data_IF_706013174438
#
_entry.id   IF_706013174438
#
_cell.length_a   1.000
_cell.length_b   1.000
_cell.length_c   1.000
_cell.angle_alpha   90.00
_cell.angle_beta   90.00
_cell.angle_gamma   90.00
#
_symmetry.space_group_name_H-M   'P 1'
#
loop_
_entity.id
_entity.type
_entity.pdbx_description
1 polymer ?
#
# COMPACT_ATOMS: atom_id res chain seq x y z
N UNK A 1 -23.28 32.00 7.63
CA UNK A 1 -24.10 33.80 7.40
C UNK A 1 -23.84 34.52 8.56
N UNK A 2 -23.08 36.03 8.74
CA UNK A 2 -23.13 36.28 9.16
C UNK A 2 -23.70 37.43 10.10
N UNK A 3 -24.32 36.77 11.16
CA UNK A 3 -25.50 36.89 12.16
C UNK A 3 -25.90 38.81 11.63
N UNK A 4 -24.72 39.59 12.36
CA UNK A 4 -25.04 41.09 11.89
C UNK A 4 -25.71 41.56 10.71
N UNK A 5 -25.05 40.88 9.44
CA UNK A 5 -25.66 41.20 8.23
C UNK A 5 -27.02 40.72 8.27
N UNK A 6 -27.37 39.61 8.73
CA UNK A 6 -28.91 39.04 8.63
C UNK A 6 -29.59 39.96 9.54
N UNK A 7 -29.26 39.96 10.67
CA UNK A 7 -29.89 41.34 11.49
C UNK A 7 -30.16 42.39 11.09
N UNK A 8 -29.28 42.69 10.69
CA UNK A 8 -29.71 44.10 9.98
C UNK A 8 -30.49 44.22 9.06
N UNK A 9 -30.75 43.03 8.01
CA UNK A 9 -31.96 43.06 6.81
C UNK A 9 -32.92 43.01 7.71
N UNK A 10 -33.22 42.05 8.97
CA UNK A 10 -34.65 41.53 9.19
C UNK A 10 -34.84 43.22 9.89
N UNK A 11 -34.12 43.87 11.00
CA UNK A 11 -35.04 44.91 11.24
C UNK A 11 -35.34 46.00 10.03
N UNK A 12 -34.17 45.82 9.02
CA UNK A 12 -34.33 46.83 7.90
C UNK A 12 -36.22 46.70 7.17
N UNK A 13 -36.41 45.13 6.42
CA UNK A 13 -37.66 44.52 6.65
C UNK A 13 -38.72 44.86 7.39
N UNK A 14 -38.48 44.99 9.00
CA UNK A 14 -39.62 44.93 9.75
C UNK A 14 -39.94 46.50 9.48
N UNK A 15 -38.84 47.37 9.85
CA UNK A 15 -39.48 49.22 9.85
C UNK A 15 -39.97 49.30 8.40
N UNK A 16 -39.37 48.56 7.35
CA UNK A 16 -40.46 48.83 5.66
C UNK A 16 -41.64 47.94 5.99
N UNK A 17 -41.95 47.37 6.73
CA UNK A 17 -43.14 46.55 6.73
C UNK A 17 -44.11 47.22 7.64
N UNK A 18 -43.83 47.49 8.95
CA UNK A 18 -44.19 48.52 9.71
C UNK A 18 -44.87 50.08 9.09
N UNK A 19 -44.12 50.69 7.81
CA UNK A 19 -43.97 52.07 7.22
C UNK A 19 -45.37 51.71 6.23
N UNK A 20 -45.39 50.58 5.72
CA UNK A 20 -46.45 49.86 4.21
C UNK A 20 -47.48 50.06 5.47
N UNK A 21 -47.53 49.50 6.33
CA UNK A 21 -49.10 48.90 7.19
C UNK A 21 -49.48 50.74 7.55
N UNK A 22 -48.42 51.64 8.12
CA UNK A 22 -48.98 53.07 7.81
C UNK A 22 -49.68 53.43 6.68
N UNK A 23 -48.98 53.43 5.43
CA UNK A 23 -48.94 54.36 4.08
C UNK A 23 -50.60 53.35 3.96
N UNK A 24 -50.77 52.04 4.10
CA UNK A 24 -52.15 51.47 3.90
C UNK A 24 -53.36 51.67 4.46
N UNK A 25 -53.10 52.18 6.05
CA UNK A 25 -54.28 52.65 6.37
C UNK A 25 -54.43 53.79 6.35
N UNK A 26 -53.60 55.09 5.35
CA UNK A 26 -53.62 56.36 5.58
C UNK A 26 -54.30 55.92 3.86
N UNK A 27 -53.97 55.05 3.13
CA UNK A 27 -54.78 55.47 1.73
C UNK A 27 -55.73 54.75 1.96
N UNK A 28 -56.39 54.45 2.96
CA UNK A 28 -57.97 54.24 3.19
C UNK A 28 -59.08 55.47 3.89
N UNK A 29 -58.11 56.78 3.67
CA UNK A 29 -59.12 57.19 4.48
C UNK A 29 -59.64 58.62 3.69
N UNK A 30 -60.63 58.86 4.51
CA UNK A 30 -61.91 59.19 3.32
C UNK A 30 -62.12 60.74 4.01
N UNK A 31 -62.94 61.94 3.69
CA UNK A 31 -63.21 62.73 4.19
C UNK A 31 -64.28 62.96 5.38
N UNK A 32 -65.00 61.51 5.56
CA UNK A 32 -65.70 61.64 6.19
C UNK A 32 -65.24 60.43 7.30
N UNK A 33 -63.80 59.97 7.21
CA UNK A 33 -63.25 59.10 8.09
C UNK A 33 -63.47 59.27 9.52
N UNK A 34 -63.82 58.82 10.51
CA UNK A 34 -63.47 59.41 11.81
C UNK A 34 -62.03 58.97 12.43
N UNK A 35 -61.85 60.39 12.64
CA UNK A 35 -60.07 60.26 13.51
C UNK A 35 -59.21 61.18 12.72
N UNK A 36 -60.11 61.67 11.66
CA UNK A 36 -59.39 62.89 10.68
C UNK A 36 -59.41 64.10 11.55
N UNK A 37 -58.35 64.99 11.58
CA UNK A 37 -58.48 66.53 12.65
C UNK A 37 -57.45 67.04 12.20
N UNK A 38 -57.25 68.59 12.67
CA UNK A 38 -56.25 69.42 13.03
C UNK A 38 -54.55 68.61 13.90
N UNK A 39 -53.63 68.56 13.42
CA UNK A 39 -52.50 68.20 14.15
C UNK A 39 -51.90 69.06 14.63
N UNK A 40 -51.45 69.74 15.50
CA UNK A 40 -50.08 71.10 15.66
C UNK A 40 -49.10 70.32 15.61
N UNK A 41 -48.29 71.33 15.42
CA UNK A 41 -47.26 71.40 14.97
C UNK A 41 -46.23 70.28 13.85
N UNK A 42 -47.14 70.08 12.68
CA UNK A 42 -46.96 68.88 11.43
C UNK A 42 -46.01 69.47 10.49
N UNK A 43 -46.66 71.08 10.47
CA UNK A 43 -45.95 72.19 9.87
C UNK A 43 -44.04 72.20 9.79
N UNK A 44 -43.68 72.03 11.47
CA UNK A 44 -42.85 71.88 11.86
C UNK A 44 -41.60 70.50 11.33
N UNK A 45 -41.61 70.58 9.80
CA UNK A 45 -40.47 69.06 9.73
C UNK A 45 -39.03 68.95 10.32
N UNK A 46 -38.89 68.05 11.22
CA UNK A 46 -37.30 68.33 11.42
C UNK A 46 -36.47 67.50 10.50
N UNK A 47 -35.25 68.95 10.35
CA UNK A 47 -34.56 68.47 8.80
C UNK A 47 -33.51 67.49 9.41
N UNK A 48 -33.25 66.74 10.28
CA UNK A 48 -32.66 65.80 10.87
C UNK A 48 -33.40 64.73 10.03
N UNK A 49 -34.46 64.60 10.02
CA UNK A 49 -34.83 63.33 9.18
C UNK A 49 -34.44 62.74 7.96
N UNK A 50 -34.34 61.23 7.86
CA UNK A 50 -33.99 60.92 6.49
C UNK A 50 -34.74 61.48 5.48
N UNK A 51 -33.54 61.58 3.98
CA UNK A 51 -34.62 61.61 2.96
C UNK A 51 -34.72 60.34 2.11
N UNK A 52 -35.38 60.43 0.77
CA UNK A 52 -35.81 59.27 -0.15
C UNK A 52 -34.30 58.82 -0.11
N UNK A 53 -33.72 59.65 -0.80
CA UNK A 53 -31.71 58.99 -1.35
C UNK A 53 -31.43 58.53 -0.17
N UNK A 54 -31.44 58.93 1.17
CA UNK A 54 -31.03 58.02 2.00
C UNK A 54 -31.21 56.71 2.54
N UNK A 55 -32.52 56.73 2.14
CA UNK A 55 -32.99 55.54 2.59
C UNK A 55 -33.05 54.41 1.68
N UNK A 56 -33.30 54.78 0.14
CA UNK A 56 -33.06 53.90 -0.42
C UNK A 56 -31.34 53.58 -0.32
N UNK A 57 -30.36 54.63 -0.61
CA UNK A 57 -28.94 53.99 -0.10
C UNK A 57 -28.76 53.20 1.33
N UNK A 58 -29.36 53.16 2.34
CA UNK A 58 -29.23 52.15 3.58
C UNK A 58 -29.88 51.11 3.19
N UNK A 59 -30.75 50.70 2.38
CA UNK A 59 -31.31 49.65 2.24
C UNK A 59 -30.77 49.27 1.09
N UNK A 60 -29.55 49.54 0.18
CA UNK A 60 -29.24 49.03 -1.31
C UNK A 60 -27.62 48.68 -0.20
N UNK A 61 -27.34 49.41 0.40
CA UNK A 61 -26.08 48.93 1.67
C UNK A 61 -26.61 48.07 2.57
N UNK A 62 -27.59 47.47 3.16
CA UNK A 62 -27.98 46.20 3.82
C UNK A 62 -27.69 45.57 2.80
N UNK A 63 -28.43 45.14 1.76
CA UNK A 63 -28.63 44.06 0.53
C UNK A 63 -26.78 44.08 0.24
N UNK A 64 -26.43 44.78 -0.16
CA UNK A 64 -25.16 44.43 -0.60
C UNK A 64 -23.83 44.09 0.04
N UNK A 65 -24.02 44.56 1.82
CA UNK A 65 -23.29 43.56 2.38
C UNK A 65 -23.84 42.44 3.07
N UNK A 66 -24.82 41.96 2.43
CA UNK A 66 -25.62 41.05 2.90
C UNK A 66 -24.80 39.51 1.59
N UNK A 67 -25.11 39.90 0.40
CA UNK A 67 -24.55 39.65 -0.82
C UNK A 67 -22.73 39.16 -0.65
N UNK A 68 -22.20 40.14 -0.49
CA UNK A 68 -20.78 40.01 -0.16
C UNK A 68 -20.68 38.55 0.78
N UNK A 69 -21.26 39.09 2.33
CA UNK A 69 -21.01 38.33 3.04
C UNK A 69 -21.69 36.36 2.28
N UNK A 70 -22.37 36.35 2.02
CA UNK A 70 -23.22 35.16 1.15
C UNK A 70 -21.88 34.66 -0.11
N UNK A 71 -21.82 35.69 -0.77
CA UNK A 71 -20.61 35.31 -1.78
C UNK A 71 -19.01 34.36 -0.76
N UNK A 72 -18.77 35.27 0.52
CA UNK A 72 -17.78 34.72 1.03
C UNK A 72 -17.71 33.90 1.27
N UNK A 73 -19.16 33.95 2.13
CA UNK A 73 -19.75 32.48 2.52
C UNK A 73 -19.00 31.02 1.87
N UNK A 74 -19.95 31.23 0.72
CA UNK A 74 -20.17 30.42 -0.64
C UNK A 74 -18.06 30.05 -0.60
N UNK A 75 -17.60 30.94 -1.45
CA UNK A 75 -16.34 30.55 -1.47
C UNK A 75 -15.75 29.96 -0.34
N UNK A 76 -15.75 30.18 0.79
CA UNK A 76 -15.03 29.36 1.93
C UNK A 76 -15.22 27.72 2.06
N UNK A 77 -17.01 27.70 1.44
CA UNK A 77 -17.23 26.38 1.65
C UNK A 77 -16.73 25.35 0.36
N UNK A 78 -16.90 26.35 -0.71
CA UNK A 78 -15.70 25.61 -1.75
C UNK A 78 -14.66 24.80 -1.59
N UNK A 79 -14.01 26.26 -0.60
CA UNK A 79 -12.61 26.11 -0.70
C UNK A 79 -12.19 24.50 0.22
N UNK A 80 -13.14 24.68 1.52
CA UNK A 80 -12.95 23.52 2.12
C UNK A 80 -13.82 22.21 1.82
N UNK A 81 -14.55 21.96 0.79
CA UNK A 81 -14.92 20.82 0.01
C UNK A 81 -13.58 20.37 -0.84
N UNK A 82 -13.16 21.44 -1.77
CA UNK A 82 -11.46 21.05 -2.92
C UNK A 82 -10.55 20.49 -1.89
N UNK A 83 -10.24 21.15 -0.56
CA UNK A 83 -9.49 20.78 0.09
C UNK A 83 -9.47 19.38 0.87
N UNK A 84 -11.32 19.10 1.23
CA UNK A 84 -11.49 17.76 2.11
C UNK A 84 -11.16 16.42 1.10
N UNK A 85 -11.57 16.77 -0.63
CA UNK A 85 -11.09 15.86 -1.53
C UNK A 85 -9.85 16.18 -1.80
N UNK A 86 -9.01 17.01 -1.90
CA UNK A 86 -7.43 17.00 -2.23
C UNK A 86 -7.34 15.83 -0.70
N UNK A 87 -7.21 16.23 0.56
CA UNK A 87 -6.74 15.02 1.75
C UNK A 87 -7.21 13.59 1.30
N UNK A 88 -8.50 14.04 1.01
CA UNK A 88 -8.91 12.09 0.78
C UNK A 88 -7.92 11.30 -0.17
N UNK A 89 -8.02 12.00 -1.44
CA UNK A 89 -7.30 11.79 -2.26
C UNK A 89 -5.76 11.22 -1.91
N UNK A 90 -4.93 12.26 -1.13
CA UNK A 90 -3.53 12.26 -0.55
C UNK A 90 -3.88 10.98 0.27
N UNK A 91 -4.84 10.80 0.92
CA UNK A 91 -4.74 9.53 2.13
C UNK A 91 -4.67 8.03 1.13
N UNK A 92 -5.49 8.58 0.28
CA UNK A 92 -5.99 7.05 -0.46
C UNK A 92 -4.51 6.85 -1.25
N UNK A 93 -3.75 8.07 -1.77
CA UNK A 93 -2.78 7.41 -2.27
C UNK A 93 -1.64 6.91 -1.65
N UNK A 94 -1.27 7.30 -0.27
CA UNK A 94 -0.37 7.34 0.39
C UNK A 94 -0.68 5.68 0.88
N UNK A 95 -1.98 5.36 1.53
CA UNK A 95 -2.31 3.87 1.99
C UNK A 95 -2.06 3.00 0.47
N UNK A 96 -2.12 3.12 -0.42
CA UNK A 96 -1.74 2.35 -1.81
C UNK A 96 -0.35 2.03 -1.83
N UNK A 97 0.24 3.45 -1.78
CA UNK A 97 2.01 3.46 -1.93
C UNK A 97 2.47 2.88 -0.20
N UNK A 98 1.82 2.65 0.43
CA UNK A 98 2.65 2.19 1.78
C UNK A 98 1.82 0.85 1.77
N UNK A 99 1.38 0.64 1.06
CA UNK A 99 0.78 -0.94 1.05
C UNK A 99 1.52 -1.63 0.14
N UNK A 100 2.10 -1.14 -1.21
CA UNK A 100 2.52 -1.93 -2.15
C UNK A 100 4.01 -2.17 -1.71
N UNK A 101 4.84 -0.42 -1.09
CA UNK A 101 6.13 -0.90 -0.27
C UNK A 101 6.35 -2.04 0.70
N UNK A 102 5.08 -1.89 1.40
CA UNK A 102 4.87 -2.96 2.64
C UNK A 102 5.20 -4.32 2.06
N UNK A 103 3.72 -4.92 0.88
CA UNK A 103 4.03 -6.08 -0.10
C UNK A 103 5.28 -6.29 -0.71
N UNK A 104 5.97 -5.62 -0.80
CA UNK A 104 7.45 -5.62 -1.54
C UNK A 104 8.46 -5.73 -0.71
N UNK A 105 8.33 -5.21 0.77
CA UNK A 105 9.78 -5.45 1.46
C UNK A 105 8.91 -7.17 1.99
N UNK A 106 8.15 -7.55 2.44
CA UNK A 106 6.99 -8.56 2.78
C UNK A 106 7.85 -9.84 1.84
N UNK A 107 7.63 -9.55 0.55
CA UNK A 107 8.37 -10.29 -0.40
C UNK A 107 10.00 -10.93 -0.85
N UNK A 108 10.37 -9.42 -0.62
CA UNK A 108 12.48 -9.51 -0.63
C UNK A 108 12.92 -10.18 0.74
N UNK A 109 11.86 -10.06 2.11
CA UNK A 109 12.22 -10.67 3.78
C UNK A 109 12.40 -11.99 3.06
N UNK A 110 10.82 -12.90 2.54
CA UNK A 110 10.39 -14.21 2.56
C UNK A 110 11.26 -14.74 1.52
N UNK A 111 12.30 -14.21 0.22
CA UNK A 111 13.23 -14.76 -0.24
C UNK A 111 14.23 -14.69 -0.28
N UNK A 112 14.82 -13.55 0.52
CA UNK A 112 16.15 -13.35 1.46
C UNK A 112 16.18 -14.87 2.49
N UNK A 113 14.98 -15.01 3.20
CA UNK A 113 14.66 -15.93 3.93
C UNK A 113 15.21 -17.54 3.34
N UNK A 114 14.25 -17.86 2.39
CA UNK A 114 14.42 -18.94 1.71
C UNK A 114 15.76 -19.25 0.91
N UNK A 115 16.27 -18.42 0.44
CA UNK A 115 17.31 -18.60 0.09
C UNK A 115 18.55 -18.67 1.09
N UNK A 116 18.38 -18.26 1.99
CA UNK A 116 19.41 -18.52 3.33
C UNK A 116 19.17 -20.24 3.98
N UNK A 117 17.55 -20.66 3.78
CA UNK A 117 17.31 -21.83 4.04
C UNK A 117 17.61 -22.91 3.55
N UNK A 118 17.96 -22.51 1.57
CA UNK A 118 18.37 -23.55 0.86
C UNK A 118 19.76 -23.69 1.00
N UNK A 119 20.86 -22.43 1.15
CA UNK A 119 22.10 -22.55 1.21
C UNK A 119 22.44 -23.07 2.68
N UNK A 120 22.00 -22.77 3.81
CA UNK A 120 22.17 -24.08 5.47
C UNK A 120 22.20 -25.36 4.79
N UNK A 121 20.90 -25.54 3.59
CA UNK A 121 20.77 -27.07 3.72
C UNK A 121 21.75 -27.87 3.01
N UNK A 122 22.38 -26.89 1.60
CA UNK A 122 23.41 -27.61 0.61
C UNK A 122 24.81 -27.23 1.76
N UNK A 123 24.92 -26.28 2.29
CA UNK A 123 25.96 -26.38 3.64
C UNK A 123 26.44 -27.43 4.60
N UNK A 124 24.54 -28.39 5.10
CA UNK A 124 24.65 -29.24 5.76
C UNK A 124 24.97 -30.43 4.64
N UNK A 125 24.63 -30.27 3.90
CA UNK A 125 25.18 -31.83 3.13
C UNK A 125 26.12 -31.72 2.54
N UNK A 126 27.14 -30.77 2.26
CA UNK A 126 28.75 -30.47 1.64
C UNK A 126 29.57 -31.36 3.20
N UNK A 127 29.03 -30.77 4.36
CA UNK A 127 29.25 -31.29 5.72
C UNK A 127 29.49 -32.47 5.89
N UNK A 128 28.17 -33.15 5.84
CA UNK A 128 28.11 -34.47 5.65
C UNK A 128 29.02 -35.30 4.95
N UNK A 129 29.22 -34.90 3.60
CA UNK A 129 29.77 -35.48 2.03
C UNK A 129 31.29 -35.73 2.89
N UNK A 130 31.76 -34.21 3.36
CA UNK A 130 32.85 -34.39 3.94
C UNK A 130 33.55 -35.22 4.48
N UNK A 131 32.49 -35.62 5.91
CA UNK A 131 32.73 -36.04 7.22
C UNK A 131 32.76 -37.68 6.55
N UNK A 132 32.02 -38.55 5.34
CA UNK A 132 32.19 -39.57 4.67
C UNK A 132 33.08 -39.72 4.45
N UNK A 133 33.64 -38.64 3.64
CA UNK A 133 34.97 -38.71 2.59
C UNK A 133 36.37 -38.73 3.75
N UNK A 134 36.16 -38.19 4.97
CA UNK A 134 36.81 -38.11 5.86
C UNK A 134 37.47 -39.77 6.47
N UNK A 135 36.01 -40.19 6.45
CA UNK A 135 36.31 -41.48 7.06
C UNK A 135 36.64 -42.61 6.23
N UNK A 136 36.07 -42.51 5.12
CA UNK A 136 37.03 -43.48 3.44
C UNK A 136 38.15 -43.05 3.24
N UNK A 137 38.96 -41.69 3.35
CA UNK A 137 40.08 -41.70 3.36
C UNK A 137 40.93 -42.21 4.78
N UNK A 138 40.18 -42.08 5.80
CA UNK A 138 41.04 -42.79 7.00
C UNK A 138 41.54 -44.66 6.86
N UNK A 139 40.09 -45.12 6.52
CA UNK A 139 39.98 -46.59 5.94
C UNK A 139 40.65 -47.16 4.99
N UNK A 140 41.34 -46.32 3.87
CA UNK A 140 41.51 -46.19 2.42
C UNK A 140 43.60 -46.20 3.31
N UNK A 141 43.91 -45.27 4.68
CA UNK A 141 44.90 -45.20 4.85
C UNK A 141 45.54 -46.61 5.63
N UNK A 142 44.21 -47.14 6.95
CA UNK A 142 44.24 -48.44 7.39
C UNK A 142 44.47 -49.63 6.40
N UNK A 143 43.81 -49.79 5.13
CA UNK A 143 43.76 -50.93 4.25
C UNK A 143 45.54 -50.64 4.01
N UNK A 144 45.81 -49.88 3.08
CA UNK A 144 47.19 -49.77 2.83
C UNK A 144 48.40 -50.14 3.78
N UNK A 145 48.41 -49.46 5.06
CA UNK A 145 49.24 -49.83 6.32
C UNK A 145 50.01 -51.00 6.51
N UNK A 146 49.38 -52.30 5.91
CA UNK A 146 49.52 -53.72 6.41
C UNK A 146 50.10 -53.71 5.00
N UNK A 147 49.72 -54.43 3.69
CA UNK A 147 50.68 -54.00 2.51
C UNK A 147 52.31 -53.81 2.77
N UNK A 148 51.32 -52.13 2.69
CA UNK A 148 53.31 -51.22 2.92
C UNK A 148 54.15 -52.08 3.64
N UNK A 149 53.76 -52.60 5.12
CA UNK A 149 54.67 -52.67 6.09
C UNK A 149 55.25 -54.56 5.86
N UNK A 150 54.60 -55.22 4.39
CA UNK A 150 55.11 -56.27 4.21
C UNK A 150 56.08 -55.92 3.54
N UNK A 151 55.93 -54.97 2.58
CA UNK A 151 56.81 -54.81 1.31
C UNK A 151 58.36 -53.98 2.02
N UNK A 152 58.24 -53.07 3.05
CA UNK A 152 59.38 -52.29 3.65
C UNK A 152 59.75 -53.82 4.39
N UNK A 153 59.16 -54.94 4.85
CA UNK A 153 60.06 -55.66 5.84
C UNK A 153 60.43 -56.46 4.84
N UNK A 154 60.06 -56.58 3.76
CA UNK A 154 60.73 -57.87 2.61
C UNK A 154 61.79 -57.15 1.72
N UNK A 155 61.48 -55.39 1.60
CA UNK A 155 62.74 -55.17 0.73
C UNK A 155 64.09 -55.19 1.70
N UNK A 156 63.46 -55.07 3.08
CA UNK A 156 64.97 -54.64 4.30
C UNK A 156 65.71 -56.25 4.78
N UNK A 157 64.97 -57.34 4.23
CA UNK A 157 65.54 -58.90 4.20
C UNK A 157 66.41 -58.95 3.61
N UNK A 158 66.13 -58.04 1.86
CA UNK A 158 66.63 -58.49 0.75
C UNK A 158 67.91 -57.50 0.60
N UNK A 159 68.19 -56.23 1.48
CA UNK A 159 69.44 -55.48 1.51
C UNK A 159 70.40 -56.43 2.20
N UNK A 160 69.97 -57.46 3.41
CA UNK A 160 70.86 -57.59 3.83
C UNK A 160 71.90 -59.31 2.63
N UNK A 161 71.28 -59.34 1.70
CA UNK A 161 71.95 -60.52 0.76
C UNK A 161 73.54 -59.98 0.97
N UNK A 162 74.46 -61.11 0.90
CA UNK A 162 75.99 -60.99 1.05
C UNK A 162 76.17 -60.81 -0.19
N UNK A 163 77.65 -60.18 -0.87
CA UNK A 163 78.65 -60.16 -2.07
C UNK A 163 78.05 -60.34 -3.07
N UNK A 164 78.03 -60.72 -4.38
CA UNK A 164 77.36 -61.09 -5.32
C UNK A 164 75.79 -61.37 -5.50
N UNK A 165 75.52 -62.04 -4.54
CA UNK A 165 74.08 -62.37 -4.36
C UNK A 165 73.25 -60.88 -3.96
N UNK A 166 73.88 -59.71 -3.66
CA UNK A 166 73.21 -58.69 -3.31
C UNK A 166 73.18 -58.02 -4.57
N UNK A 167 71.86 -58.45 -5.67
CA UNK A 167 71.47 -58.72 -6.36
C UNK A 167 70.82 -57.46 -6.50
N UNK A 168 70.34 -56.02 -7.45
CA UNK A 168 69.09 -55.44 -7.78
C UNK A 168 68.45 -56.16 -8.78
N UNK A 169 67.60 -56.99 -8.31
CA UNK A 169 66.55 -58.01 -9.47
C UNK A 169 65.33 -57.61 -9.35
N UNK A 170 64.57 -57.33 -10.46
CA UNK A 170 63.29 -57.19 -10.92
C UNK A 170 62.06 -57.09 -9.27
N UNK A 171 62.22 -58.18 -8.78
CA UNK A 171 61.75 -58.56 -7.29
C UNK A 171 62.33 -57.16 -6.52
N UNK A 172 63.26 -56.81 -6.09
CA UNK A 172 63.81 -56.03 -5.36
C UNK A 172 63.18 -54.25 -5.87
N UNK A 173 63.10 -54.21 -6.80
CA UNK A 173 62.59 -53.04 -7.67
C UNK A 173 61.18 -52.70 -7.55
N UNK A 174 60.68 -53.94 -7.93
CA UNK A 174 58.93 -53.81 -7.78
C UNK A 174 58.58 -53.69 -6.07
N UNK A 175 59.56 -54.42 -5.27
CA UNK A 175 59.17 -54.16 -3.96
C UNK A 175 59.48 -52.99 -3.35
N UNK A 176 60.67 -51.61 -4.29
CA UNK A 176 60.49 -50.38 -3.97
C UNK A 176 59.60 -49.38 -4.37
N UNK A 177 59.39 -49.89 -5.67
CA UNK A 177 58.10 -49.12 -6.73
C UNK A 177 56.85 -49.44 -5.45
N UNK A 178 56.40 -50.57 -5.29
CA UNK A 178 55.14 -51.13 -4.29
C UNK A 178 55.35 -50.09 -2.83
N UNK A 179 56.79 -49.79 -2.49
CA UNK A 179 56.69 -48.67 -1.21
C UNK A 179 56.58 -47.28 -1.96
N UNK A 180 57.18 -47.00 -3.24
CA UNK A 180 56.83 -45.76 -3.36
C UNK A 180 55.20 -44.77 -4.10
N UNK A 181 54.61 -46.03 -4.67
CA UNK A 181 53.69 -46.15 -5.37
C UNK A 181 52.13 -45.75 -4.45
N UNK A 182 51.75 -44.49 -3.89
CA UNK A 182 50.34 -43.63 -3.77
C UNK A 182 49.80 -43.45 -4.45
N UNK A 183 49.57 -44.26 -5.61
CA UNK A 183 48.72 -44.33 -7.10
C UNK A 183 47.87 -45.39 -7.06
N UNK A 184 46.67 -46.00 -6.19
CA UNK A 184 45.91 -46.61 -6.85
C UNK A 184 44.63 -45.68 -7.60
N UNK A 185 44.32 -45.58 -8.88
CA UNK A 185 43.48 -44.87 -9.09
C UNK A 185 42.24 -46.18 -9.35
N UNK A 186 41.35 -46.03 -8.22
CA UNK A 186 39.84 -46.56 -8.10
C UNK A 186 38.88 -45.32 -7.66
N UNK A 187 38.77 -44.54 -9.05
CA UNK A 187 37.44 -43.95 -8.45
C UNK A 187 36.34 -43.72 -10.17
N UNK A 188 36.20 -45.43 -10.14
CA UNK A 188 35.22 -45.44 -11.56
C UNK A 188 33.68 -45.23 -10.05
N UNK A 189 32.58 -44.43 -10.84
CA UNK A 189 31.54 -44.29 -10.24
C UNK A 189 30.98 -43.97 -9.29
N UNK A 190 30.49 -42.43 -9.59
CA UNK A 190 29.04 -42.47 -9.27
C UNK A 190 28.37 -41.18 -9.89
N UNK A 191 27.78 -41.07 -10.47
CA UNK A 191 26.20 -40.37 -10.88
C UNK A 191 26.06 -38.81 -11.35
N UNK A 192 25.94 -39.01 -12.72
CA UNK A 192 25.22 -37.74 -13.42
C UNK A 192 23.51 -37.86 -12.78
N UNK A 193 23.94 -36.96 -11.70
CA UNK A 193 22.80 -36.35 -11.77
C UNK A 193 22.22 -34.65 -12.37
N UNK A 194 21.50 -35.64 -13.50
CA UNK A 194 20.67 -34.06 -14.00
C UNK A 194 19.62 -33.75 -13.40
N UNK A 195 20.11 -32.87 -12.81
CA UNK A 195 18.54 -32.03 -12.46
C UNK A 195 18.32 -31.09 -13.32
N UNK A 196 17.37 -31.51 -14.05
CA UNK A 196 16.17 -30.76 -15.59
C UNK A 196 15.51 -30.50 -14.05
N UNK A 197 15.57 -28.72 -13.71
CA UNK A 197 14.68 -28.34 -12.76
C UNK A 197 13.92 -27.17 -14.02
N UNK A 198 13.20 -27.79 -14.58
CA UNK A 198 12.51 -26.94 -15.99
C UNK A 198 11.62 -26.08 -15.02
N UNK A 199 11.38 -25.23 -15.45
CA UNK A 199 10.65 -23.38 -15.37
C UNK A 199 9.66 -24.10 -14.93
N UNK A 200 8.56 -23.87 -13.84
CA UNK A 200 7.22 -24.27 -14.08
C UNK A 200 6.85 -22.30 -14.04
N UNK A 201 6.85 -22.44 -15.40
CA UNK A 201 6.47 -20.63 -15.65
C UNK A 201 4.77 -20.71 -15.14
N UNK A 202 4.49 -19.34 -14.41
CA UNK A 202 3.52 -18.05 -14.28
C UNK A 202 2.13 -18.95 -14.23
N UNK A 203 1.64 -19.09 -13.49
CA UNK A 203 -0.03 -18.94 -12.89
C UNK A 203 -0.47 -17.69 -13.38
N UNK A 204 -1.28 -17.06 -14.87
CA UNK A 204 -1.76 -16.31 -15.25
C UNK A 204 -3.57 -16.01 -14.36
N UNK A 205 -3.13 -15.38 -13.34
CA UNK A 205 -4.61 -14.99 -12.53
C UNK A 205 -5.60 -14.62 -13.81
N UNK A 206 -6.22 -15.22 -14.53
CA UNK A 206 -7.36 -14.72 -15.74
C UNK A 206 -8.75 -14.39 -14.50
N UNK A 207 -8.68 -13.30 -14.25
CA UNK A 207 -9.91 -12.72 -13.73
C UNK A 207 -11.34 -11.88 -14.68
N UNK A 208 -11.71 -13.54 -15.32
CA UNK A 208 -13.17 -13.07 -16.16
C UNK A 208 -14.02 -13.42 -15.54
N UNK A 209 -14.84 -12.34 -15.01
CA UNK A 209 -16.01 -12.39 -13.92
C UNK A 209 -16.81 -11.73 -15.33
N UNK A 210 -17.49 -12.90 -16.00
CA UNK A 210 -18.77 -12.40 -16.83
C UNK A 210 -19.88 -11.74 -16.34
N UNK A 211 -20.49 -10.93 -16.99
CA UNK A 211 -21.34 -10.11 -16.22
C UNK A 211 -23.23 -11.45 -16.41
N UNK A 212 -23.43 -11.38 -15.57
CA UNK A 212 -24.65 -12.08 -15.19
C UNK A 212 -26.16 -11.12 -15.28
N UNK A 213 -25.93 -10.54 -16.30
CA UNK A 213 -27.76 -9.39 -16.42
C UNK A 213 -28.54 -10.06 -16.46
N UNK A 214 -29.23 -10.45 -15.13
CA UNK A 214 -30.82 -11.57 -14.92
C UNK A 214 -31.93 -10.23 -15.09
N UNK A 215 -32.40 -9.58 -16.63
CA UNK A 215 -33.35 -9.37 -17.11
C UNK A 215 -34.30 -10.11 -16.41
N UNK A 216 -35.55 -9.39 -16.10
CA UNK A 216 -37.18 -10.19 -16.31
C UNK A 216 -37.77 -10.91 -15.40
N UNK A 217 -38.66 -10.55 -14.73
CA UNK A 217 -40.24 -10.53 -14.72
C UNK A 217 -40.71 -9.71 -14.54
N UNK A 218 -41.45 -8.56 -15.17
CA UNK A 218 -43.12 -8.14 -14.59
C UNK A 218 -43.97 -9.29 -14.78
N UNK A 219 -44.62 -8.92 -13.31
CA UNK A 219 -45.98 -9.75 -12.80
C UNK A 219 -46.53 -8.28 -12.45
N UNK A 220 -47.94 -8.05 -12.99
CA UNK A 220 -48.99 -7.17 -13.12
C UNK A 220 -50.21 -7.73 -11.71
N UNK A 221 -50.36 -7.34 -11.05
CA UNK A 221 -51.31 -7.59 -10.47
C UNK A 221 -52.04 -6.54 -9.95
N UNK A 222 -52.87 -5.82 -11.04
CA UNK A 222 -54.27 -5.52 -10.96
C UNK A 222 -55.05 -6.41 -9.91
N UNK A 223 -55.44 -5.80 -8.91
CA UNK A 223 -56.90 -5.80 -8.18
C UNK A 223 -57.93 -4.74 -7.19
N UNK A 224 -58.04 -3.97 -7.55
CA UNK A 224 -59.40 -3.23 -6.92
C UNK A 224 -59.51 -3.62 -5.51
N UNK A 225 -59.62 -2.87 -4.76
CA UNK A 225 -61.12 -2.47 -4.08
C UNK A 225 -60.76 -1.59 -3.08
N UNK A 226 -62.33 -0.53 -2.71
CA UNK A 226 -62.51 -0.05 -1.94
C UNK A 226 -62.28 1.60 -1.62
N UNK A 227 -62.70 2.21 -2.04
CA UNK A 227 -63.49 4.34 -1.40
C UNK A 227 -64.78 3.18 -0.55
N UNK A 228 -64.28 3.78 0.71
CA UNK A 228 -65.27 4.28 1.34
C UNK A 228 -64.60 5.09 2.49
#
# INVERSE_FOLDING_TARGET
>A
MNRAAQHALEIDAKDKHHAQGLDDRMQQLRNASAGIGYHPGIENIDNTITIPDSWVRYTQENIARSQKERAASERLRGEIDSTLRACANELWNQFNSVNNSFNTRVRETTDARNKLQAHLQRTMQEIFDMEKNIELLRKAIQDKEQPMKVAQTRLDERTRRINVELCNDPVMKSNEDDNNNNDDSDDDDDDDDDDDDDDDDGDEDDDDDDDDDDDDDDDDDDDDLSYR
#
